data_IF_946444531539
#
_entry.id   IF_946444531539
#
_cell.length_a   1.000
_cell.length_b   1.000
_cell.length_c   1.000
_cell.angle_alpha   90.00
_cell.angle_beta   90.00
_cell.angle_gamma   90.00
#
_symmetry.space_group_name_H-M   'P 1'
#
loop_
_entity.id
_entity.type
_entity.pdbx_description
1 polymer ?
#
# COMPACT_ATOMS: atom_id res chain seq x y z
N UNK A 1 27.68 52.26 -11.12
CA UNK A 1 26.25 52.45 -10.57
C UNK A 1 26.92 50.82 -9.71
N UNK A 2 27.49 50.11 -8.88
CA UNK A 2 27.33 48.86 -8.21
C UNK A 2 25.87 48.78 -8.04
N UNK A 3 25.46 47.80 -8.29
CA UNK A 3 24.32 47.07 -8.53
C UNK A 3 24.76 45.92 -7.15
N UNK A 4 24.61 46.56 -6.07
CA UNK A 4 24.41 45.89 -4.41
C UNK A 4 24.00 44.95 -4.97
N UNK A 5 24.09 43.76 -4.77
CA UNK A 5 23.19 42.15 -5.18
C UNK A 5 22.57 41.93 -3.66
N UNK A 6 21.15 42.25 -3.95
CA UNK A 6 20.68 42.32 -2.69
C UNK A 6 20.96 40.90 -2.22
N UNK A 7 21.63 40.36 -0.72
CA UNK A 7 21.62 39.32 -0.56
C UNK A 7 20.46 38.83 0.10
N UNK A 8 19.79 37.58 -0.37
CA UNK A 8 18.57 37.02 0.45
C UNK A 8 19.24 36.04 1.46
N UNK A 9 18.92 36.47 2.30
CA UNK A 9 18.79 35.47 4.02
C UNK A 9 17.93 34.16 4.11
N UNK A 10 18.46 33.02 3.92
CA UNK A 10 17.60 31.39 4.44
C UNK A 10 17.58 31.64 5.69
N UNK A 11 16.17 31.47 6.24
CA UNK A 11 16.02 31.37 7.52
C UNK A 11 15.03 29.98 7.80
N UNK A 12 15.07 28.92 8.54
CA UNK A 12 14.53 27.61 8.35
C UNK A 12 13.54 27.35 9.84
N UNK A 13 12.47 27.47 9.72
CA UNK A 13 11.53 27.51 11.10
C UNK A 13 11.65 25.97 11.25
N UNK A 14 12.44 25.64 12.51
CA UNK A 14 12.38 24.62 12.88
C UNK A 14 11.27 23.75 13.35
N UNK A 15 10.19 24.73 13.40
CA UNK A 15 8.75 24.10 14.15
C UNK A 15 7.92 23.62 12.95
N UNK A 16 7.69 24.13 11.75
CA UNK A 16 7.57 23.84 10.35
C UNK A 16 8.17 22.37 9.82
N UNK A 17 9.21 22.52 9.94
CA UNK A 17 10.32 21.62 9.78
C UNK A 17 9.71 19.88 10.23
N UNK A 18 9.47 20.16 11.77
CA UNK A 18 8.80 19.43 12.23
C UNK A 18 7.77 19.03 12.48
N UNK A 19 6.83 20.03 11.99
CA UNK A 19 5.21 19.61 11.70
C UNK A 19 5.41 18.88 10.03
N UNK A 20 6.02 19.12 9.28
CA UNK A 20 6.04 18.37 8.18
C UNK A 20 7.01 16.91 7.98
N UNK A 21 7.62 16.56 9.46
CA UNK A 21 7.97 15.46 9.51
C UNK A 21 6.61 14.47 10.39
N UNK A 22 5.86 14.81 11.32
CA UNK A 22 4.70 14.70 11.88
C UNK A 22 3.71 14.35 10.54
N UNK A 23 3.49 14.92 9.48
CA UNK A 23 2.73 15.03 8.11
C UNK A 23 2.92 13.57 7.63
N UNK A 24 3.88 13.57 7.42
CA UNK A 24 5.14 12.49 6.60
C UNK A 24 4.82 11.50 7.46
N UNK A 25 5.31 11.21 8.62
CA UNK A 25 4.97 10.06 9.84
C UNK A 25 3.70 9.62 9.61
N UNK A 26 2.17 10.12 9.81
CA UNK A 26 1.10 10.46 10.12
C UNK A 26 0.54 9.45 8.64
N UNK A 27 0.49 10.06 7.62
CA UNK A 27 0.44 9.58 6.60
C UNK A 27 1.07 8.47 6.15
N UNK A 28 2.21 8.09 6.31
CA UNK A 28 2.54 6.69 5.93
C UNK A 28 2.07 5.87 6.83
N UNK A 29 2.00 5.63 8.47
CA UNK A 29 1.00 5.18 9.03
C UNK A 29 -0.43 4.92 8.59
N UNK A 30 -1.01 6.19 8.43
CA UNK A 30 -2.10 5.33 7.58
C UNK A 30 -2.32 4.60 6.38
N UNK A 31 -1.70 4.57 5.63
CA UNK A 31 -0.84 3.87 4.19
C UNK A 31 -0.81 2.67 4.86
N UNK A 32 0.11 2.26 5.73
CA UNK A 32 0.67 0.99 6.58
C UNK A 32 -0.98 0.70 6.76
N UNK A 33 -1.33 0.91 7.76
CA UNK A 33 -2.73 0.62 7.84
C UNK A 33 -3.86 0.14 7.26
N UNK A 34 -4.20 1.15 6.16
CA UNK A 34 -5.14 0.65 5.06
C UNK A 34 -4.47 -0.36 4.45
N UNK A 35 -3.06 -0.30 3.80
CA UNK A 35 -2.43 -1.53 3.29
C UNK A 35 -2.79 -3.09 3.69
N UNK A 36 -2.53 -3.42 5.20
CA UNK A 36 -2.88 -4.33 6.02
C UNK A 36 -4.58 -4.71 5.80
N UNK A 37 -4.94 -3.83 5.74
CA UNK A 37 -6.56 -3.95 5.55
C UNK A 37 -7.02 -4.27 4.04
N UNK A 38 -6.36 -4.16 3.11
CA UNK A 38 -6.27 -4.42 2.09
C UNK A 38 -5.68 -5.93 1.74
N UNK A 39 -4.99 -6.54 2.16
CA UNK A 39 -4.14 -7.46 2.15
C UNK A 39 -5.22 -8.74 2.67
N UNK A 40 -6.38 -8.30 4.05
CA UNK A 40 -7.18 -9.16 4.68
C UNK A 40 -8.41 -9.18 3.65
N UNK A 41 -8.66 -8.12 2.91
CA UNK A 41 -10.18 -7.91 2.22
C UNK A 41 -10.18 -9.39 1.25
N UNK A 42 -11.19 -9.80 0.85
CA UNK A 42 -11.73 -11.02 -0.06
C UNK A 42 -12.10 -10.02 -1.25
N UNK A 43 -13.03 -8.99 -0.89
CA UNK A 43 -13.79 -8.44 -2.12
C UNK A 43 -13.15 -7.54 -3.16
N UNK A 44 -13.14 -7.95 -4.55
CA UNK A 44 -11.88 -7.07 -5.49
C UNK A 44 -12.78 -5.56 -5.12
N UNK A 45 -14.30 -5.22 -5.04
CA UNK A 45 -14.35 -3.97 -5.05
C UNK A 45 -13.36 -3.03 -3.58
N UNK A 46 -13.76 -3.74 -2.33
CA UNK A 46 -12.58 -2.99 -1.10
C UNK A 46 -11.63 -3.22 -1.51
N UNK A 47 -10.59 -4.20 -2.06
CA UNK A 47 -9.71 -4.34 -2.30
C UNK A 47 -9.21 -2.89 -3.18
N UNK A 48 -9.78 -2.33 -4.33
CA UNK A 48 -9.68 -1.20 -4.77
C UNK A 48 -9.72 -0.14 -4.33
N UNK A 49 -10.75 -0.31 -3.37
CA UNK A 49 -11.30 0.86 -2.60
C UNK A 49 -10.18 1.60 -1.83
N UNK A 50 -9.39 0.45 -0.68
CA UNK A 50 -8.48 0.55 0.08
C UNK A 50 -7.40 0.75 -0.84
N UNK A 51 -6.87 0.27 -1.70
CA UNK A 51 -5.78 0.83 -2.48
C UNK A 51 -6.08 2.54 -2.92
N UNK A 52 -6.86 2.94 -3.55
CA UNK A 52 -6.94 4.33 -4.06
C UNK A 52 -7.21 4.96 -2.16
N UNK A 53 -7.87 4.84 -1.26
CA UNK A 53 -7.75 5.37 -0.18
C UNK A 53 -6.05 5.22 0.40
N UNK A 54 -5.23 4.82 0.08
CA UNK A 54 -3.99 4.28 0.35
C UNK A 54 -2.82 5.40 -0.20
N UNK A 55 -3.10 5.74 -1.98
CA UNK A 55 -2.41 5.83 -2.82
C UNK A 55 -3.00 7.37 -2.40
N UNK A 56 -4.09 7.88 -2.00
CA UNK A 56 -4.37 9.53 -0.90
C UNK A 56 -3.80 9.61 0.05
N UNK A 57 -3.90 8.66 0.80
CA UNK A 57 -2.75 8.67 2.25
C UNK A 57 -1.57 9.30 2.12
N UNK A 58 -1.18 8.23 1.26
CA UNK A 58 0.40 8.30 1.09
C UNK A 58 1.11 9.42 0.30
N UNK A 59 0.43 9.33 -0.80
CA UNK A 59 0.88 10.72 -2.15
C UNK A 59 0.09 11.99 -1.53
N UNK A 60 -1.18 12.09 -1.26
CA UNK A 60 -1.52 13.28 -0.87
C UNK A 60 -1.51 13.87 0.39
N UNK A 61 -1.42 13.41 1.81
CA UNK A 61 -0.95 13.59 3.33
C UNK A 61 0.19 13.67 3.44
N UNK A 62 0.96 11.81 2.83
CA UNK A 62 2.33 12.13 3.59
C UNK A 62 3.60 12.75 2.68
N UNK A 63 2.84 12.76 1.48
CA UNK A 63 3.92 13.56 0.41
C UNK A 63 3.74 15.03 0.37
N UNK A 64 2.16 15.05 -0.65
CA UNK A 64 1.82 16.34 -0.96
C UNK A 64 1.43 17.35 0.19
N UNK A 65 1.05 17.00 0.94
CA UNK A 65 0.89 18.11 1.75
C UNK A 65 2.05 18.26 3.04
N UNK A 66 2.89 17.01 3.15
CA UNK A 66 4.44 17.48 3.44
C UNK A 66 5.05 18.38 2.79
N UNK A 67 4.69 18.42 1.51
CA UNK A 67 6.05 18.98 0.56
C UNK A 67 5.59 20.54 0.30
N UNK A 68 4.47 21.04 0.64
CA UNK A 68 3.88 22.52 0.46
C UNK A 68 4.27 22.92 2.05
N UNK A 69 3.93 22.00 3.16
CA UNK A 69 4.24 22.74 4.76
C UNK A 69 5.68 22.91 5.06
N UNK A 70 7.06 21.74 4.34
CA UNK A 70 7.97 21.67 4.16
C UNK A 70 8.73 22.99 3.35
N UNK A 71 8.23 23.54 2.32
CA UNK A 71 8.72 24.43 1.18
C UNK A 71 8.07 25.88 2.11
N UNK A 72 7.56 25.81 2.99
CA UNK A 72 6.65 27.01 3.40
C UNK A 72 7.93 27.03 5.04
N UNK A 73 8.56 26.46 5.57
CA UNK A 73 9.34 26.52 6.30
C UNK A 73 10.88 27.11 5.96
N UNK A 74 10.92 26.99 4.62
CA UNK A 74 12.12 28.34 4.60
C UNK A 74 11.54 29.53 4.59
N UNK A 75 11.80 30.33 4.98
CA UNK A 75 11.53 31.95 4.88
C UNK A 75 12.89 33.27 4.26
N UNK A 76 12.12 33.57 3.34
CA UNK A 76 13.00 34.34 2.41
C UNK A 76 13.46 35.72 3.01
N UNK A 77 14.53 36.17 3.77
CA UNK A 77 14.67 37.61 4.05
C UNK A 77 15.38 38.66 3.63
N UNK A 78 14.96 39.65 2.96
CA UNK A 78 15.61 41.02 2.34
C UNK A 78 16.23 41.25 3.64
N UNK A 79 17.55 41.92 3.43
CA UNK A 79 18.63 42.90 3.97
C UNK A 79 17.80 43.98 5.00
N UNK A 80 16.45 44.30 4.08
CA UNK A 80 15.91 45.02 5.08
C UNK A 80 14.98 44.53 6.19
N UNK A 81 15.16 43.27 6.39
CA UNK A 81 14.48 42.55 7.44
C UNK A 81 12.58 42.11 6.94
N UNK A 82 12.69 42.84 5.73
CA UNK A 82 11.17 41.94 5.40
C UNK A 82 11.30 41.02 4.86
N UNK A 83 10.04 40.31 5.18
CA UNK A 83 9.73 38.74 4.39
C UNK A 83 8.85 38.59 3.30
N UNK A 84 9.68 38.08 2.32
CA UNK A 84 8.84 37.82 0.70
C UNK A 84 7.86 36.75 0.79
N UNK A 85 7.00 37.08 0.46
CA UNK A 85 5.54 36.36 0.68
C UNK A 85 5.91 35.36 -0.51
N UNK A 86 5.52 34.11 -0.13
CA UNK A 86 5.25 33.20 -0.80
C UNK A 86 3.83 33.17 -1.51
N UNK A 87 3.59 33.03 -2.52
CA UNK A 87 2.33 32.79 -2.82
C UNK A 87 2.01 31.30 -4.19
N UNK A 88 1.31 31.43 -3.91
CA UNK A 88 1.09 29.56 -4.71
C UNK A 88 0.05 29.73 -5.66
N UNK A 89 0.39 29.11 -6.78
CA UNK A 89 -0.23 29.59 -8.08
C UNK A 89 -1.46 27.80 -7.92
N UNK A 90 -2.75 28.25 -7.90
CA UNK A 90 -4.05 27.18 -8.08
C UNK A 90 -3.53 26.16 -8.90
N UNK A 91 -3.88 25.88 -9.89
CA UNK A 91 -3.73 25.26 -10.95
C UNK A 91 -2.60 24.31 -11.03
N UNK A 92 -0.98 24.37 -10.85
CA UNK A 92 0.09 23.98 -10.98
C UNK A 92 0.03 22.74 -9.94
N UNK A 93 -0.71 23.69 -8.33
CA UNK A 93 -0.67 23.44 -6.71
C UNK A 93 -1.80 21.91 -7.08
N UNK A 94 -2.83 22.20 -7.91
CA UNK A 94 -3.46 20.55 -8.24
C UNK A 94 -2.92 19.99 -8.96
N UNK A 95 -2.49 19.80 -9.94
CA UNK A 95 -1.74 19.08 -10.99
C UNK A 95 -0.90 18.44 -10.46
N UNK A 96 0.13 19.02 -8.80
CA UNK A 96 1.05 18.64 -8.91
C UNK A 96 0.75 17.22 -7.49
N UNK A 97 -0.74 17.69 -6.87
CA UNK A 97 -1.17 16.81 -6.39
C UNK A 97 -1.90 15.84 -6.91
N UNK A 98 -2.53 15.51 -7.90
CA UNK A 98 -3.18 14.37 -8.92
C UNK A 98 -2.04 13.75 -9.52
N UNK A 99 -0.28 14.42 -9.69
CA UNK A 99 0.89 13.60 -10.19
C UNK A 99 1.38 12.96 -8.81
N UNK A 100 1.21 12.85 -7.61
CA UNK A 100 1.40 12.39 -6.72
C UNK A 100 0.51 11.12 -6.49
N UNK A 101 -0.37 11.37 -6.37
CA UNK A 101 -1.46 10.42 -6.18
C UNK A 101 -1.78 9.42 -7.23
N UNK A 102 -1.40 9.81 -8.42
CA UNK A 102 -1.58 8.92 -9.57
C UNK A 102 -0.23 8.17 -9.91
N UNK A 103 0.86 8.56 -9.36
CA UNK A 103 2.05 8.01 -9.56
C UNK A 103 2.39 6.78 -7.98
N UNK A 104 2.08 7.39 -7.14
CA UNK A 104 1.52 6.38 -5.60
C UNK A 104 0.98 5.80 -6.13
N UNK A 105 -0.05 5.73 -6.83
CA UNK A 105 -1.00 4.50 -6.90
C UNK A 105 -0.49 3.58 -8.07
N UNK A 106 -0.10 4.18 -8.89
CA UNK A 106 0.70 3.63 -9.99
C UNK A 106 1.67 2.19 -9.25
N UNK A 107 2.33 2.82 -8.88
CA UNK A 107 3.58 1.99 -7.94
C UNK A 107 2.73 1.15 -6.83
N UNK A 108 1.74 1.01 -6.22
CA UNK A 108 1.16 0.24 -5.25
C UNK A 108 0.50 -1.11 -6.31
N UNK A 109 -0.20 -0.03 -7.39
CA UNK A 109 -0.66 -1.32 -8.08
C UNK A 109 0.07 -2.27 -8.83
N UNK A 110 1.26 -1.87 -8.93
CA UNK A 110 2.46 -2.66 -9.75
C UNK A 110 3.19 -3.63 -8.78
N UNK A 111 3.61 -2.69 -7.17
CA UNK A 111 4.17 -3.60 -6.60
C UNK A 111 3.01 -4.76 -5.64
N UNK A 112 1.78 -4.56 -5.45
CA UNK A 112 0.57 -5.39 -5.24
C UNK A 112 0.75 -6.69 -6.07
N UNK A 113 1.05 -6.70 -7.06
CA UNK A 113 0.53 -7.69 -8.11
C UNK A 113 1.55 -8.61 -8.24
N UNK A 114 2.81 -8.84 -7.24
CA UNK A 114 3.78 -9.43 -6.93
C UNK A 114 3.54 -11.15 -6.97
N UNK A 115 3.86 -11.68 -8.05
CA UNK A 115 3.24 -13.14 -8.05
C UNK A 115 3.41 -14.34 -6.51
N UNK A 116 4.60 -13.81 -5.97
CA UNK A 116 4.90 -14.30 -4.42
C UNK A 116 3.91 -13.97 -3.50
N UNK A 117 3.26 -12.47 -3.52
CA UNK A 117 2.37 -11.87 -2.60
C UNK A 117 1.15 -12.89 -2.90
N UNK A 118 0.76 -13.05 -4.21
CA UNK A 118 -0.36 -13.83 -4.35
C UNK A 118 -0.44 -15.44 -4.09
N UNK A 119 0.77 -15.64 -4.10
CA UNK A 119 0.90 -17.12 -3.67
C UNK A 119 0.57 -17.46 -2.48
N UNK A 120 1.34 -16.51 -2.03
CA UNK A 120 1.50 -16.39 -0.46
C UNK A 120 -0.34 -15.94 0.24
N UNK A 121 -0.76 -15.15 -0.59
CA UNK A 121 -2.45 -14.92 -0.08
C UNK A 121 -2.76 -16.02 -0.61
N UNK A 122 -2.48 -17.10 -1.48
CA UNK A 122 -3.49 -18.26 -1.70
C UNK A 122 -3.17 -19.46 -0.92
N UNK A 123 -1.95 -19.76 -0.47
CA UNK A 123 -1.46 -20.77 0.57
C UNK A 123 -2.34 -20.57 1.78
N UNK A 124 -1.91 -18.97 2.63
CA UNK A 124 -2.93 -18.32 4.10
C UNK A 124 -4.24 -18.78 3.62
N UNK A 125 -4.97 -18.38 2.45
CA UNK A 125 -6.53 -18.73 2.27
C UNK A 125 -6.83 -20.22 2.46
N UNK A 126 -5.70 -21.14 1.85
CA UNK A 126 -6.16 -22.47 2.02
C UNK A 126 -5.66 -22.99 3.47
N UNK A 127 -4.49 -22.51 4.17
CA UNK A 127 -4.16 -23.04 5.49
C UNK A 127 -5.41 -22.44 6.57
N UNK A 128 -6.16 -21.62 6.22
CA UNK A 128 -7.45 -20.62 6.85
C UNK A 128 -8.53 -22.47 6.93
N UNK A 129 -8.70 -22.26 5.32
CA UNK A 129 -9.47 -23.75 5.20
C UNK A 129 -9.36 -25.11 5.80
N UNK A 130 -8.06 -25.08 5.73
CA UNK A 130 -7.32 -26.10 6.09
C UNK A 130 -7.41 -26.52 8.02
N UNK A 131 -7.36 -25.02 8.37
CA UNK A 131 -7.34 -25.23 9.82
C UNK A 131 -8.14 -25.10 10.49
N UNK A 132 -9.52 -24.72 10.01
CA UNK A 132 -10.88 -24.97 10.67
C UNK A 132 -11.19 -26.54 10.56
N UNK A 133 -10.05 -26.94 9.49
CA UNK A 133 -10.49 -29.43 10.11
C UNK A 133 -9.53 -29.75 10.67
N UNK A 134 -8.15 -29.09 10.63
CA UNK A 134 -7.10 -29.53 11.24
C UNK A 134 -6.74 -28.81 12.63
N UNK A 135 -7.27 -29.23 13.82
CA UNK A 135 -7.01 -29.27 15.15
C UNK A 135 -5.39 -29.54 15.21
N UNK A 136 -4.19 -28.84 15.04
CA UNK A 136 -2.57 -29.31 15.39
C UNK A 136 -1.72 -28.67 16.85
N UNK A 137 -0.89 -29.85 17.30
CA UNK A 137 -0.65 -30.05 18.91
C UNK A 137 0.66 -28.69 18.63
N UNK A 138 0.60 -28.39 19.43
CA UNK A 138 1.51 -27.30 20.25
C UNK A 138 3.10 -27.26 20.34
N UNK A 139 3.81 -28.40 20.51
CA UNK A 139 5.15 -28.88 20.55
C UNK A 139 5.80 -28.82 19.66
N UNK A 140 5.55 -28.16 17.96
CA UNK A 140 6.80 -28.90 16.73
C UNK A 140 6.76 -27.05 16.57
N UNK A 141 6.75 -25.60 17.37
CA UNK A 141 6.40 -24.58 17.27
C UNK A 141 7.77 -23.54 17.17
N UNK A 142 8.71 -24.70 18.02
CA UNK A 142 9.63 -23.44 18.45
C UNK A 142 10.78 -24.00 17.59
N UNK A 143 11.66 -24.99 17.24
CA UNK A 143 12.14 -25.56 15.95
C UNK A 143 12.07 -24.53 14.77
N UNK A 144 10.68 -25.18 14.33
CA UNK A 144 9.70 -24.36 13.28
C UNK A 144 10.20 -22.93 13.17
N UNK A 145 10.04 -21.65 14.52
CA UNK A 145 10.25 -20.78 13.89
C UNK A 145 11.55 -19.89 13.66
N UNK A 146 12.49 -20.66 14.20
CA UNK A 146 14.23 -20.22 13.39
C UNK A 146 14.44 -20.45 12.26
N UNK A 147 13.84 -21.78 11.91
CA UNK A 147 14.30 -22.33 10.04
C UNK A 147 13.42 -21.19 9.88
N UNK A 148 12.00 -21.10 9.98
CA UNK A 148 10.94 -20.27 9.27
C UNK A 148 11.65 -19.33 9.38
N UNK A 149 12.12 -18.03 10.37
CA UNK A 149 13.02 -16.96 10.40
C UNK A 149 13.90 -17.06 9.46
N UNK A 150 15.11 -17.64 9.21
CA UNK A 150 15.92 -17.80 8.28
C UNK A 150 15.26 -18.33 6.46
N UNK A 151 14.44 -18.51 6.05
CA UNK A 151 13.62 -18.91 5.32
C UNK A 151 13.18 -17.67 4.79
N UNK A 152 12.66 -16.93 6.04
CA UNK A 152 11.78 -15.55 5.62
C UNK A 152 12.69 -14.57 5.07
N UNK A 153 13.30 -14.19 5.61
CA UNK A 153 14.83 -13.42 5.63
C UNK A 153 15.65 -13.46 4.21
N UNK A 154 15.61 -15.25 3.65
CA UNK A 154 16.19 -14.97 2.51
C UNK A 154 14.83 -14.74 1.78
N UNK A 155 13.47 -15.17 1.71
CA UNK A 155 12.77 -14.70 1.13
C UNK A 155 12.26 -13.55 0.95
N UNK A 156 13.02 -12.29 1.57
CA UNK A 156 12.49 -11.24 1.83
C UNK A 156 13.48 -10.17 0.56
N UNK A 157 14.27 -10.54 -0.04
CA UNK A 157 15.10 -10.14 -0.78
C UNK A 157 15.25 -11.18 -1.82
N UNK A 158 14.40 -12.05 -2.22
CA UNK A 158 14.05 -12.90 -3.70
C UNK A 158 12.84 -12.08 -4.52
N UNK A 159 13.17 -12.14 -5.51
CA UNK A 159 12.23 -11.44 -6.70
C UNK A 159 11.77 -10.11 -6.62
N UNK A 160 12.78 -9.08 -6.18
CA UNK A 160 12.81 -7.63 -6.14
C UNK A 160 12.66 -6.56 -7.58
N UNK A 161 12.22 -7.38 -8.62
CA UNK A 161 12.13 -6.29 -9.78
C UNK A 161 11.05 -5.64 -9.96
N UNK A 162 9.95 -6.05 -9.50
CA UNK A 162 8.81 -5.51 -9.44
C UNK A 162 8.29 -4.67 -8.33
N UNK A 163 9.07 -4.70 -7.30
CA UNK A 163 8.82 -3.71 -6.17
C UNK A 163 9.78 -2.62 -6.66
N UNK A 164 10.90 -2.82 -7.19
CA UNK A 164 11.58 -1.88 -7.60
C UNK A 164 11.13 -0.72 -8.97
N UNK A 165 9.92 -1.83 -10.13
CA UNK A 165 9.45 -1.23 -10.55
C UNK A 165 7.99 -0.45 -9.99
N UNK A 166 7.48 -0.85 -8.91
CA UNK A 166 6.53 0.29 -8.06
C UNK A 166 7.19 1.53 -8.05
N UNK A 167 8.75 1.51 -6.84
CA UNK A 167 9.40 2.39 -6.37
C UNK A 167 9.70 3.51 -7.15
N UNK A 168 9.79 2.62 -8.52
CA UNK A 168 10.48 3.63 -9.42
C UNK A 168 9.55 4.33 -10.37
N UNK A 169 7.52 4.04 -10.22
CA UNK A 169 6.69 4.84 -10.86
C UNK A 169 6.26 5.62 -9.70
N UNK A 170 6.39 5.51 -8.25
CA UNK A 170 6.42 6.40 -7.21
C UNK A 170 7.13 7.19 -7.25
N UNK A 171 8.35 7.02 -7.13
CA UNK A 171 9.67 7.94 -7.48
C UNK A 171 9.36 9.57 -8.07
N UNK A 172 9.08 8.47 -9.74
CA UNK A 172 8.46 9.41 -11.16
C UNK A 172 7.30 10.55 -10.48
N UNK A 173 6.49 9.72 -9.96
CA UNK A 173 5.16 10.67 -9.37
C UNK A 173 5.93 11.72 -8.27
N UNK A 174 6.47 11.60 -7.14
CA UNK A 174 7.27 12.47 -6.78
C UNK A 174 8.40 13.42 -7.10
N UNK A 175 8.96 13.28 -8.25
CA UNK A 175 9.48 14.09 -8.68
C UNK A 175 8.94 14.75 -9.30
N UNK A 176 7.71 14.54 -10.66
CA UNK A 176 6.90 15.24 -11.06
C UNK A 176 6.32 16.51 -10.08
N UNK A 177 5.60 15.87 -8.96
CA UNK A 177 5.17 16.47 -8.05
C UNK A 177 5.59 17.46 -7.35
N UNK A 178 7.02 17.77 -6.66
CA UNK A 178 8.22 18.22 -6.45
C UNK A 178 8.37 19.56 -7.63
N UNK A 179 8.75 19.11 -8.58
CA UNK A 179 9.07 20.52 -9.90
C UNK A 179 7.98 20.91 -9.41
N UNK A 180 6.86 20.31 -9.93
CA UNK A 180 5.70 21.02 -10.18
C UNK A 180 4.96 21.70 -9.19
N UNK A 181 5.24 21.51 -8.06
CA UNK A 181 5.18 22.38 -6.51
C UNK A 181 6.15 23.34 -6.32
N UNK A 182 7.53 23.42 -6.67
CA UNK A 182 8.63 24.35 -7.04
C UNK A 182 7.93 25.11 -7.86
N UNK A 183 7.46 25.13 -9.37
CA UNK A 183 7.01 26.13 -9.87
C UNK A 183 5.75 26.51 -9.79
N UNK A 184 5.14 26.24 -9.02
CA UNK A 184 4.11 26.95 -8.51
C UNK A 184 3.92 27.83 -7.32
N UNK A 185 5.41 27.77 -7.03
CA UNK A 185 5.43 29.11 -5.93
C UNK A 185 5.87 30.20 -6.82
N UNK A 186 5.33 31.22 -6.45
CA UNK A 186 5.28 32.64 -7.37
C UNK A 186 5.97 33.47 -6.13
N UNK A 187 7.20 34.17 -5.96
CA UNK A 187 7.89 34.70 -5.15
C UNK A 187 9.15 35.95 -5.89
N UNK A 188 9.22 37.48 -5.98
CA UNK A 188 9.96 38.21 -6.17
C UNK A 188 11.41 37.50 -6.17
N UNK A 189 11.82 36.09 -6.43
CA UNK A 189 13.06 35.42 -6.01
C UNK A 189 12.89 34.28 -7.09
N UNK A 190 14.13 34.87 -8.64
CA UNK A 190 14.37 33.60 -9.41
C UNK A 190 14.44 32.27 -8.65
N UNK A 191 14.60 31.20 -9.05
CA UNK A 191 15.02 29.92 -8.59
C UNK A 191 15.98 29.28 -9.42
N UNK A 192 16.91 28.99 -9.28
CA UNK A 192 18.07 28.44 -9.90
C UNK A 192 18.21 26.93 -9.47
N UNK A 193 18.58 26.18 -10.46
CA UNK A 193 18.81 24.52 -9.85
C UNK A 193 20.19 24.53 -10.30
N UNK A 194 21.22 23.87 -9.20
CA UNK A 194 21.72 23.04 -9.86
C UNK A 194 21.74 21.66 -9.93
N UNK A 195 22.22 21.63 -11.48
CA UNK A 195 21.99 20.30 -12.09
C UNK A 195 22.76 19.28 -11.17
N UNK A 196 23.49 19.22 -11.23
CA UNK A 196 24.62 18.37 -10.35
C UNK A 196 23.97 17.74 -9.30
N UNK A 197 23.69 18.53 -8.27
CA UNK A 197 22.77 18.09 -6.86
C UNK A 197 21.59 18.07 -6.94
N UNK A 198 20.98 18.28 -8.60
CA UNK A 198 19.43 17.74 -8.99
C UNK A 198 19.69 16.47 -9.09
N UNK A 199 20.70 16.44 -10.01
CA UNK A 199 20.91 14.22 -10.29
C UNK A 199 21.17 13.87 -8.81
N UNK A 200 21.43 14.10 -8.02
CA UNK A 200 21.80 13.13 -6.96
C UNK A 200 20.48 12.88 -5.98
N UNK A 201 19.85 14.53 -6.02
CA UNK A 201 18.99 13.99 -5.00
C UNK A 201 17.80 13.39 -5.55
N UNK A 202 17.68 13.07 -7.40
CA UNK A 202 17.02 12.35 -7.86
C UNK A 202 17.12 10.80 -7.39
N UNK A 203 18.39 10.22 -7.62
CA UNK A 203 19.41 8.99 -7.33
C UNK A 203 18.69 8.71 -5.99
N UNK A 204 18.97 9.68 -5.05
CA UNK A 204 18.23 9.41 -3.62
C UNK A 204 16.69 9.44 -3.42
N UNK A 205 16.16 9.88 -4.54
CA UNK A 205 14.37 9.87 -4.03
C UNK A 205 14.52 8.25 -5.08
N UNK A 206 14.97 7.94 -5.86
CA UNK A 206 14.87 6.37 -6.73
C UNK A 206 14.97 5.44 -5.25
N UNK A 207 16.10 5.24 -4.64
CA UNK A 207 16.64 4.56 -3.74
C UNK A 207 15.75 4.69 -2.48
N UNK A 208 15.26 5.65 -1.95
CA UNK A 208 14.31 5.95 -0.83
C UNK A 208 13.33 5.41 -0.93
N UNK A 209 12.91 5.70 -2.10
CA UNK A 209 11.16 5.58 -2.82
C UNK A 209 11.07 3.80 -2.79
N UNK A 210 12.11 3.32 -3.30
CA UNK A 210 12.27 1.70 -3.35
C UNK A 210 12.33 1.08 -1.97
N UNK A 211 13.14 1.96 -1.39
CA UNK A 211 13.38 0.98 -0.07
C UNK A 211 11.65 1.28 1.12
N UNK A 212 11.19 2.10 0.96
CA UNK A 212 9.62 2.27 1.28
C UNK A 212 8.91 1.66 0.73
N UNK A 213 8.76 0.99 -0.34
CA UNK A 213 8.39 0.33 -0.58
C UNK A 213 8.20 -1.10 -0.44
N UNK A 214 9.61 -1.70 -0.43
CA UNK A 214 10.48 -2.53 0.28
C UNK A 214 9.64 -3.15 1.94
N UNK A 215 9.91 -1.66 2.76
CA UNK A 215 8.95 -1.89 3.67
C UNK A 215 8.30 -2.14 3.20
N UNK A 216 6.90 -1.83 2.98
CA UNK A 216 5.25 -1.59 3.06
C UNK A 216 5.06 -2.86 2.63
N UNK A 217 5.43 -3.77 1.39
CA UNK A 217 5.45 -4.71 1.24
C UNK A 217 5.45 -6.27 1.28
N UNK A 218 6.80 -6.03 1.63
CA UNK A 218 8.03 -7.14 2.67
C UNK A 218 7.95 -7.16 3.78
N UNK A 219 8.55 -6.06 4.45
CA UNK A 219 8.75 -6.07 5.49
C UNK A 219 8.14 -6.30 6.67
N UNK A 220 6.45 -5.54 6.14
CA UNK A 220 5.41 -5.75 6.78
C UNK A 220 4.62 -6.74 7.16
N UNK A 221 4.95 -7.32 6.01
CA UNK A 221 4.10 -8.52 5.46
C UNK A 221 3.95 -9.97 6.26
N UNK A 222 6.05 -10.15 6.62
CA UNK A 222 6.57 -10.84 7.52
C UNK A 222 6.42 -11.14 9.28
N UNK A 223 6.04 -9.57 9.27
CA UNK A 223 5.87 -9.08 10.53
C UNK A 223 5.00 -8.74 11.45
N UNK A 224 3.39 -9.12 10.92
CA UNK A 224 2.16 -8.37 11.01
C UNK A 224 1.86 -8.21 12.34
N UNK A 225 2.34 -9.36 13.27
CA UNK A 225 1.98 -9.01 14.83
C UNK A 225 2.78 -7.91 15.67
N UNK A 226 3.80 -7.43 15.20
CA UNK A 226 4.49 -6.21 15.77
C UNK A 226 3.48 -5.10 15.84
N UNK A 227 3.15 -4.33 16.46
CA UNK A 227 2.54 -2.75 16.42
C UNK A 227 3.59 -1.94 16.51
N UNK A 228 4.98 -2.03 17.41
CA UNK A 228 5.72 -1.08 17.27
C UNK A 228 6.94 -1.26 16.01
N UNK A 229 7.26 -2.60 15.51
CA UNK A 229 7.55 -2.39 14.09
C UNK A 229 6.93 -1.91 13.17
N UNK A 230 5.58 -1.66 13.07
CA UNK A 230 4.80 -1.03 12.27
C UNK A 230 4.92 0.33 12.31
N UNK A 231 5.01 1.09 13.84
CA UNK A 231 5.21 2.19 14.10
C UNK A 231 6.84 2.87 13.49
N UNK A 232 7.51 2.00 14.23
CA UNK A 232 9.27 2.08 13.78
C UNK A 232 8.82 2.14 12.01
N UNK A 233 8.16 1.31 11.27
CA UNK A 233 8.14 1.44 9.68
C UNK A 233 7.80 2.93 8.72
N UNK A 234 6.42 3.16 10.06
CA UNK A 234 6.78 4.33 9.18
C UNK A 234 7.44 5.85 9.81
N UNK A 235 7.95 5.40 10.65
CA UNK A 235 9.11 6.57 11.20
C UNK A 235 9.87 6.72 9.75
N UNK A 236 10.37 5.37 9.81
CA UNK A 236 11.57 5.19 8.76
C UNK A 236 10.83 5.60 7.21
N UNK A 237 10.01 5.31 6.99
CA UNK A 237 9.36 5.58 5.33
C UNK A 237 8.92 7.76 5.46
N UNK A 238 8.86 8.12 7.02
CA UNK A 238 8.12 9.55 6.70
C UNK A 238 9.77 10.30 6.50
N UNK A 239 10.71 9.76 7.30
CA UNK A 239 12.05 10.27 7.26
C UNK A 239 12.79 10.75 6.22
N UNK A 240 12.51 9.18 5.55
CA UNK A 240 12.57 9.04 3.96
C UNK A 240 12.33 10.27 3.11
N UNK A 241 10.79 10.42 3.45
CA UNK A 241 10.05 11.05 2.56
C UNK A 241 10.50 12.62 3.08
N UNK A 242 10.54 12.43 3.94
CA UNK A 242 10.99 14.18 4.23
C UNK A 242 12.98 14.62 4.11
N UNK A 243 13.73 13.47 4.47
CA UNK A 243 15.19 13.65 3.55
C UNK A 243 15.28 13.83 2.24
N UNK A 244 14.06 13.21 1.30
CA UNK A 244 13.85 13.64 0.02
C UNK A 244 13.77 14.64 -0.26
N UNK A 245 12.63 15.32 0.43
CA UNK A 245 12.10 16.78 0.13
C UNK A 245 13.61 18.12 0.77
N UNK A 246 13.83 17.86 1.21
CA UNK A 246 14.93 18.99 2.30
C UNK A 246 16.29 18.59 1.64
N UNK A 247 16.10 17.37 0.79
CA UNK A 247 17.71 17.27 -0.01
C UNK A 247 17.71 18.01 -1.19
N UNK A 248 16.44 18.00 -1.99
CA UNK A 248 15.49 18.53 -3.10
C UNK A 248 15.97 20.18 -3.12
N UNK A 249 15.44 20.67 -1.75
CA UNK A 249 14.90 22.22 -1.45
C UNK A 249 16.77 22.71 -1.69
N UNK A 250 17.58 21.48 -0.18
CA UNK A 250 19.23 22.08 -1.01
C UNK A 250 19.55 22.30 -2.12
N UNK A 251 19.51 22.23 -2.69
CA UNK A 251 19.76 22.21 -4.79
C UNK A 251 19.05 23.74 -5.39
N UNK A 252 18.54 24.49 -4.04
CA UNK A 252 17.69 25.43 -5.03
C UNK A 252 18.27 26.67 -3.94
N UNK A 253 18.54 28.03 -5.16
CA UNK A 253 19.20 28.77 -5.13
C UNK A 253 18.22 30.04 -5.21
N UNK A 254 18.28 30.93 -4.59
CA UNK A 254 17.38 31.97 -4.57
C UNK A 254 18.31 33.38 -4.91
N UNK A 255 17.72 34.41 -5.53
CA UNK A 255 18.24 35.43 -6.44
C UNK A 255 17.06 36.63 -7.03
N UNK A 256 17.26 37.46 -5.83
CA UNK A 256 15.86 38.79 -6.01
C UNK A 256 15.87 39.13 -7.25
N UNK A 257 14.68 39.10 -7.45
CA UNK A 257 14.18 40.28 -8.86
C UNK A 257 13.23 41.00 -8.67
N UNK A 258 13.10 42.23 -8.94
CA UNK A 258 12.25 43.28 -8.69
C UNK A 258 10.73 42.70 -9.91
N UNK A 259 10.35 42.45 -10.47
CA UNK A 259 9.57 42.00 -11.59
C UNK A 259 8.19 40.66 -11.07
N UNK A 260 9.32 40.12 -10.29
CA UNK A 260 8.77 38.60 -10.11
C UNK A 260 7.68 37.97 -9.95
N UNK A 261 6.44 39.18 -9.85
CA UNK A 261 5.49 38.84 -9.42
C UNK A 261 4.31 39.13 -11.09
N UNK A 262 4.78 38.33 -11.61
CA UNK A 262 3.67 38.01 -12.77
C UNK A 262 1.77 38.04 -12.32
N UNK A 263 1.02 38.81 -12.72
CA UNK A 263 -0.11 39.32 -12.13
C UNK A 263 -1.20 38.33 -13.47
N UNK A 264 -1.67 37.18 -12.88
CA UNK A 264 -2.45 35.99 -13.85
C UNK A 264 -2.51 34.64 -13.42
N UNK A 265 -3.99 34.94 -12.41
CA UNK A 265 -4.40 33.55 -11.84
C UNK A 265 -4.94 33.57 -10.32
N UNK A 266 -5.69 32.41 -9.99
CA UNK A 266 -6.13 32.40 -8.55
C UNK A 266 -5.13 31.81 -7.81
N UNK A 267 -4.28 32.83 -6.77
CA UNK A 267 -3.13 32.62 -5.82
C UNK A 267 -3.96 32.18 -4.64
N UNK A 268 -3.16 31.28 -3.79
CA UNK A 268 -3.28 31.02 -2.58
C UNK A 268 -2.14 31.69 -1.69
N UNK A 269 -2.45 32.56 -0.72
CA UNK A 269 -1.10 32.65 -0.18
C UNK A 269 -0.76 31.40 0.72
N UNK A 270 0.13 31.33 0.70
CA UNK A 270 1.28 30.72 1.26
C UNK A 270 1.10 30.18 2.54
N UNK A 271 1.12 31.13 3.26
CA UNK A 271 1.10 30.33 4.99
C UNK A 271 -0.28 29.55 5.40
N UNK A 272 -1.34 30.35 4.46
CA UNK A 272 -2.42 29.97 4.11
C UNK A 272 -2.90 28.48 3.28
N UNK A 273 -2.22 28.34 2.65
CA UNK A 273 -1.61 27.07 1.91
C UNK A 273 -1.11 25.91 2.78
N UNK A 274 -0.58 26.09 3.28
CA UNK A 274 0.22 25.33 4.23
C UNK A 274 -0.87 25.17 5.87
N UNK A 275 -1.20 25.77 6.40
CA UNK A 275 -2.11 25.60 7.27
C UNK A 275 -3.28 24.78 6.39
N UNK A 276 -3.89 25.27 5.55
CA UNK A 276 -4.89 24.01 4.95
C UNK A 276 -4.68 22.78 4.67
N UNK A 277 -3.41 22.61 4.19
CA UNK A 277 -2.28 21.41 3.55
C UNK A 277 -2.30 20.69 4.91
N UNK A 278 -1.59 21.06 5.97
CA UNK A 278 -1.52 20.30 7.51
C UNK A 278 -3.04 20.06 7.77
N UNK A 279 -3.37 20.92 8.33
CA UNK A 279 -4.76 20.62 8.73
C UNK A 279 -5.67 19.70 8.20
N UNK A 280 -5.60 19.79 6.99
CA UNK A 280 -6.39 18.79 5.66
C UNK A 280 -6.21 17.78 6.43
N UNK A 281 -4.54 17.42 5.85
CA UNK A 281 -3.80 16.07 5.78
C UNK A 281 -4.21 15.31 7.50
N UNK A 282 -4.29 16.07 8.36
CA UNK A 282 -4.29 15.01 9.70
C UNK A 282 -5.83 15.14 9.90
N UNK A 283 -6.67 15.85 9.59
CA UNK A 283 -8.15 15.51 9.55
C UNK A 283 -8.43 14.63 8.56
N UNK A 284 -7.92 14.24 7.29
CA UNK A 284 -8.06 13.02 6.68
C UNK A 284 -7.80 11.69 6.99
N UNK A 285 -6.48 12.10 7.44
CA UNK A 285 -6.02 10.77 8.27
C UNK A 285 -6.97 10.26 9.59
N UNK A 286 -7.17 11.07 10.35
CA UNK A 286 -7.58 10.65 11.37
C UNK A 286 -9.17 10.61 11.22
N UNK A 287 -9.66 10.70 10.24
CA UNK A 287 -11.24 10.44 9.61
C UNK A 287 -10.95 8.49 9.13
N UNK A 288 -9.70 8.98 8.08
CA UNK A 288 -9.93 6.87 7.42
C UNK A 288 -9.13 6.15 8.66
N UNK A 289 -8.31 6.69 10.09
CA UNK A 289 -8.09 5.56 10.80
C UNK A 289 -9.09 5.59 12.04
N UNK A 290 -10.23 6.66 11.88
CA UNK A 290 -11.40 5.74 13.03
C UNK A 290 -12.04 5.35 12.21
N UNK A 291 -12.30 5.44 10.71
CA UNK A 291 -13.30 4.60 10.06
C UNK A 291 -12.62 3.22 9.91
N UNK A 292 -10.72 3.29 9.60
CA UNK A 292 -10.52 1.66 9.69
C UNK A 292 -10.91 0.91 11.27
N UNK A 293 -10.69 1.74 12.36
CA UNK A 293 -10.75 0.81 13.78
C UNK A 293 -12.64 0.61 13.53
N UNK A 294 -13.24 1.07 13.46
CA UNK A 294 -14.80 0.82 13.31
C UNK A 294 -15.09 -0.30 12.38
N UNK A 295 -14.76 0.13 11.09
CA UNK A 295 -14.71 -1.52 9.97
C UNK A 295 -14.41 -2.37 10.67
N UNK A 296 -13.09 -2.11 11.54
CA UNK A 296 -12.29 -3.51 11.78
C UNK A 296 -13.35 -4.49 13.25
N UNK A 297 -13.23 -3.22 14.26
CA UNK A 297 -14.40 -3.74 15.13
C UNK A 297 -15.95 -4.43 15.11
N UNK A 298 -16.43 -3.90 13.82
CA UNK A 298 -18.29 -4.14 13.23
C UNK A 298 -17.70 -5.22 12.57
N UNK A 299 -16.47 -5.73 11.78
CA UNK A 299 -16.52 -7.25 11.20
C UNK A 299 -16.67 -8.32 12.29
N UNK A 300 -15.55 -8.04 13.35
CA UNK A 300 -14.99 -8.59 14.77
C UNK A 300 -17.23 -8.74 15.47
N UNK A 301 -17.53 -7.30 15.46
CA UNK A 301 -19.21 -8.08 16.44
C UNK A 301 -19.87 -9.05 15.37
N UNK A 302 -19.83 -8.52 13.74
CA UNK A 302 -20.78 -9.21 12.96
C UNK A 302 -20.39 -10.96 13.22
N UNK A 303 -19.12 -11.14 13.35
CA UNK A 303 -18.85 -12.73 13.72
C UNK A 303 -19.10 -13.55 14.57
N UNK A 304 -19.05 -12.40 15.85
CA UNK A 304 -19.95 -12.66 17.34
C UNK A 304 -21.12 -13.19 16.97
N UNK A 305 -21.37 -12.39 16.10
CA UNK A 305 -23.04 -12.74 16.32
C UNK A 305 -23.33 -13.70 15.41
N UNK A 306 -22.69 -13.53 14.35
CA UNK A 306 -23.02 -15.21 13.44
C UNK A 306 -22.96 -16.89 14.85
N UNK A 307 -21.64 -16.44 15.05
CA UNK A 307 -21.31 -17.93 15.91
C UNK A 307 -22.41 -18.02 17.03
N UNK A 308 -22.80 -16.86 17.84
CA UNK A 308 -24.00 -17.56 18.66
C UNK A 308 -25.25 -17.57 17.83
N UNK A 309 -25.72 -16.83 16.55
CA UNK A 309 -27.20 -17.52 16.08
C UNK A 309 -26.70 -18.95 15.98
N UNK A 310 -25.81 -19.06 15.37
CA UNK A 310 -25.67 -20.75 14.59
C UNK A 310 -25.33 -22.00 16.27
N UNK A 311 -24.85 -21.37 17.17
CA UNK A 311 -24.64 -21.72 18.56
C UNK A 311 -26.34 -22.14 19.44
N UNK A 312 -26.96 -21.11 19.12
CA UNK A 312 -28.41 -20.56 19.59
C UNK A 312 -29.58 -21.63 18.94
N UNK A 313 -28.84 -22.00 17.39
CA UNK A 313 -30.06 -22.85 16.70
C UNK A 313 -29.88 -24.72 16.98
N UNK A 314 -29.17 -25.29 17.80
CA UNK A 314 -28.73 -26.03 18.21
C UNK A 314 -29.05 -26.39 19.85
N UNK A 315 -30.45 -26.68 19.51
CA UNK A 315 -31.13 -27.45 21.51
C UNK A 315 -31.55 -28.46 20.59
N UNK A 316 -31.33 -29.80 21.11
CA UNK A 316 -31.68 -31.15 20.79
C UNK A 316 -30.93 -32.37 21.10
N UNK A 317 -31.25 -33.10 22.02
CA UNK A 317 -30.22 -34.71 22.06
C UNK A 317 -30.71 -35.85 21.27
N UNK A 318 -30.43 -36.11 20.72
CA UNK A 318 -30.53 -37.32 19.78
C UNK A 318 -30.80 -37.03 18.17
N UNK A 319 -30.08 -37.41 17.26
CA UNK A 319 -30.90 -37.78 15.46
C UNK A 319 -29.54 -37.26 14.82
N UNK A 320 -29.15 -38.85 14.11
CA UNK A 320 -28.10 -38.91 13.27
C UNK A 320 -28.15 -37.56 12.18
N UNK A 321 -26.82 -37.10 12.59
CA UNK A 321 -26.29 -36.39 11.31
C UNK A 321 -26.36 -36.38 9.77
N UNK A 322 -27.19 -35.93 8.96
CA UNK A 322 -26.80 -35.84 7.79
C UNK A 322 -26.21 -34.79 6.99
N UNK A 323 -24.85 -34.62 7.07
CA UNK A 323 -24.38 -33.40 6.46
C UNK A 323 -24.53 -33.23 5.08
N UNK A 324 -25.87 -32.43 5.14
CA UNK A 324 -26.36 -31.41 3.72
C UNK A 324 -25.05 -30.81 3.54
N UNK A 325 -24.10 -31.08 2.23
CA UNK A 325 -23.19 -30.10 1.83
C UNK A 325 -24.07 -29.38 0.79
N UNK A 326 -23.77 -28.22 1.32
CA UNK A 326 -24.42 -26.49 0.30
C UNK A 326 -23.25 -26.73 -0.47
N UNK A 327 -23.36 -27.12 -1.71
CA UNK A 327 -23.04 -26.98 -2.88
C UNK A 327 -23.04 -25.47 -3.11
N UNK A 328 -21.84 -24.73 -2.86
CA UNK A 328 -21.57 -23.36 -3.19
C UNK A 328 -21.70 -23.36 -4.66
N UNK A 329 -22.84 -22.09 -4.77
CA UNK A 329 -22.90 -22.15 -6.65
C UNK A 329 -22.27 -21.58 -7.30
N UNK A 330 -21.44 -22.25 -8.29
CA UNK A 330 -20.36 -21.63 -8.79
C UNK A 330 -20.64 -20.63 -10.06
N UNK A 331 -20.64 -18.98 -10.57
CA UNK A 331 -21.06 -18.51 -11.70
C UNK A 331 -20.94 -19.56 -12.89
N UNK A 332 -21.97 -19.58 -13.34
CA UNK A 332 -22.06 -20.36 -14.59
C UNK A 332 -21.24 -19.31 -16.04
N UNK A 333 -19.89 -19.93 -16.18
CA UNK A 333 -19.41 -19.59 -17.30
C UNK A 333 -20.16 -19.87 -19.07
N UNK A 334 -20.47 -18.82 -19.32
CA UNK A 334 -21.17 -18.88 -21.16
C UNK A 334 -20.55 -19.17 -21.94
N UNK A 335 -20.85 -20.65 -22.13
CA UNK A 335 -20.02 -21.39 -23.84
C UNK A 335 -21.07 -21.63 -24.33
N UNK A 336 -21.13 -20.22 -25.68
CA UNK A 336 -22.11 -20.63 -26.84
C UNK A 336 -21.07 -21.70 -27.42
N UNK A 337 -22.01 -22.96 -27.82
CA UNK A 337 -21.69 -23.23 -29.17
C UNK A 337 -22.74 -24.95 -28.84
N UNK A 338 -23.44 -24.53 -30.26
CA UNK A 338 -23.72 -25.90 -31.01
C UNK A 338 -24.30 -27.06 -30.53
N UNK A 339 -25.68 -27.25 -31.33
CA UNK A 339 -26.52 -28.54 -31.45
C UNK A 339 -26.23 -29.35 -31.99
N UNK A 340 -26.27 -30.58 -31.99
CA UNK A 340 -26.22 -31.58 -33.01
C UNK A 340 -28.11 -32.35 -32.99
N UNK A 341 -28.21 -32.64 -34.64
CA UNK A 341 -29.38 -32.69 -34.66
C UNK A 341 -29.77 -34.11 -35.29
N UNK A 342 -30.96 -34.64 -34.78
CA UNK A 342 -31.17 -36.23 -34.55
C UNK A 342 -31.33 -36.59 -35.77
N UNK A 343 -30.78 -37.65 -36.83
CA UNK A 343 -31.27 -38.13 -37.77
C UNK A 343 -30.41 -39.73 -37.42
N UNK A 344 -31.44 -40.91 -37.40
CA UNK A 344 -31.78 -41.90 -38.52
C UNK A 344 -30.41 -43.33 -38.69
N UNK A 345 -30.49 -43.97 -38.05
CA UNK A 345 -30.48 -45.40 -38.62
C UNK A 345 -29.51 -46.42 -38.61
N UNK A 346 -29.74 -47.89 -38.38
CA UNK A 346 -29.45 -49.64 -38.84
C UNK A 346 -28.74 -49.95 -37.90
N UNK A 347 -29.48 -51.53 -37.38
CA UNK A 347 -29.24 -51.76 -36.76
C UNK A 347 -28.01 -52.92 -36.92
N UNK A 348 -27.74 -53.58 -35.92
CA UNK A 348 -26.75 -55.29 -35.47
C UNK A 348 -26.23 -55.26 -34.41
N UNK A 349 -26.96 -56.52 -33.02
CA UNK A 349 -27.04 -57.61 -33.20
C UNK A 349 -25.75 -57.87 -32.53
N UNK A 350 -25.83 -58.73 -31.54
CA UNK A 350 -24.82 -59.74 -30.84
C UNK A 350 -25.33 -59.75 -29.27
N UNK A 351 -26.28 -61.09 -28.68
CA UNK A 351 -26.43 -61.42 -27.32
C UNK A 351 -25.04 -62.09 -26.72
N UNK A 352 -24.55 -62.17 -25.48
CA UNK A 352 -24.11 -62.96 -24.51
C UNK A 352 -23.65 -62.24 -23.29
N UNK A 353 -23.94 -62.72 -21.92
CA UNK A 353 -24.15 -64.05 -21.08
C UNK A 353 -23.41 -64.32 -20.25
N UNK A 354 -23.37 -63.88 -19.25
CA UNK A 354 -23.26 -64.69 -17.67
C UNK A 354 -22.01 -64.82 -16.91
N UNK A 355 -22.31 -64.98 -15.65
CA UNK A 355 -21.11 -65.25 -14.82
C UNK A 355 -20.31 -64.68 -14.25
N UNK A 356 -20.37 -64.45 -12.47
CA UNK A 356 -20.69 -64.73 -10.93
C UNK A 356 -19.68 -66.14 -11.31
N UNK A 357 -18.52 -65.90 -10.16
CA UNK A 357 -18.43 -67.36 -9.28
C UNK A 357 -17.38 -66.91 -8.47
N UNK A 358 -17.98 -66.87 -7.09
CA UNK A 358 -16.94 -66.42 -5.90
C UNK A 358 -15.77 -68.14 -5.77
N UNK A 359 -14.38 -67.55 -5.24
CA UNK A 359 -13.85 -68.33 -4.31
C UNK A 359 -12.93 -68.16 -3.42
N UNK A 360 -13.31 -68.24 -2.36
CA UNK A 360 -12.67 -68.39 -0.99
C UNK A 360 -11.74 -69.43 -0.54
N UNK A 361 -10.57 -70.26 0.30
CA UNK A 361 -10.17 -70.68 0.36
C UNK A 361 -8.42 -70.96 -0.08
N UNK A 362 -8.00 -71.41 0.90
CA UNK A 362 -7.33 -71.68 2.25
C UNK A 362 -6.01 -71.71 2.76
N UNK A 363 -5.23 -71.66 4.23
CA UNK A 363 -4.87 -71.88 4.69
C UNK A 363 -3.66 -72.64 4.60
N UNK A 364 -2.23 -71.94 4.98
CA UNK A 364 -1.30 -72.86 5.96
C UNK A 364 -0.14 -72.00 6.17
N UNK A 365 -0.12 -72.30 7.67
CA UNK A 365 1.06 -72.29 8.43
C UNK A 365 1.95 -73.43 8.52
N UNK A 366 3.40 -72.68 8.52
CA UNK A 366 4.54 -73.59 9.35
C UNK A 366 5.56 -73.62 8.83
N UNK A 367 6.84 -73.45 9.93
CA UNK A 367 8.51 -73.32 9.91
C UNK A 367 9.47 -73.20 9.14
N UNK A 368 10.51 -73.46 9.05
CA UNK A 368 11.75 -72.62 9.84
C UNK A 368 13.11 -72.75 9.26
N UNK A 369 13.94 -72.45 9.93
CA UNK A 369 15.49 -72.46 9.92
C UNK A 369 16.09 -71.83 8.74
N UNK A 370 17.25 -70.60 8.78
CA UNK A 370 18.82 -70.75 9.44
C UNK A 370 19.08 -69.22 9.89
#
# INVERSE_FOLDING_TARGET
MSSDEEVITQRWLVSKIFLSYLIAITGSFCTIQLMEKWRSAIDTKDKFILMLLSSIALGGCGIWCMHFTGMNALELTREDGSVLTVNFEAGLTILSFICAVGGVFVGLKIASADPFFLELEQEKRKNILVKDLASTAMSDVVNKQKVAKRIKIIALFSRLPRIAGGGLFAALGVLVMHYLGMMAQRTQADMTLAAGVVVVSVLIAFFTATAAFWILFRALTFFQESELLRLGSALIMGIAVCGTHYSGMGAASYTFVEDGIASGGVHFKGTQAAILASHGSLLFCYWVMTWSVASSVRNIASMTSNLSKVSKRDPGPGGARKIVVGQAKLPAKNVNATKPSAIGGVSTGRQESIAEIDRKSSTESVFHEV
#
